data_IF_867889967916
#
_entry.id   IF_867889967916
#
_cell.length_a   1.000
_cell.length_b   1.000
_cell.length_c   1.000
_cell.angle_alpha   90.00
_cell.angle_beta   90.00
_cell.angle_gamma   90.00
#
_symmetry.space_group_name_H-M   'P 1'
#
loop_
_entity.id
_entity.type
_entity.pdbx_description
1 polymer ?
#
# COMPACT_ATOMS: atom_id res chain seq x y z
N UNK A 1 -12.98 17.83 14.45
CA UNK A 1 -12.69 16.80 15.03
C UNK A 1 -13.97 15.29 14.40
N UNK A 2 -12.54 14.98 13.57
CA UNK A 2 -13.47 14.06 12.55
C UNK A 2 -12.84 12.50 12.46
N UNK A 3 -11.89 12.10 13.97
CA UNK A 3 -10.96 11.30 13.52
C UNK A 3 -11.36 10.17 14.42
N UNK A 4 -12.80 9.97 15.00
CA UNK A 4 -13.25 9.19 15.60
C UNK A 4 -14.04 8.43 15.17
N UNK A 5 -13.85 8.32 13.58
CA UNK A 5 -14.39 7.00 12.46
C UNK A 5 -14.83 5.65 13.16
N UNK A 6 -15.09 5.63 13.53
CA UNK A 6 -15.44 4.04 14.15
C UNK A 6 -16.02 2.98 13.43
N UNK A 7 -15.60 3.63 12.14
CA UNK A 7 -15.62 2.39 10.55
C UNK A 7 -15.49 1.51 10.75
N UNK A 8 -15.70 0.19 10.32
CA UNK A 8 -15.07 -1.17 10.01
C UNK A 8 -14.12 -1.14 9.40
N UNK A 9 -13.52 -0.44 7.79
CA UNK A 9 -12.65 0.00 7.98
C UNK A 9 -11.28 0.89 8.56
N UNK A 10 -11.59 1.58 9.60
CA UNK A 10 -10.50 2.28 10.19
C UNK A 10 -10.43 0.68 11.40
N UNK A 11 -11.20 0.63 11.86
CA UNK A 11 -10.85 -0.75 12.86
C UNK A 11 -9.78 -1.84 12.37
N UNK A 12 -9.88 -2.28 10.93
CA UNK A 12 -9.28 -2.85 10.09
C UNK A 12 -7.77 -2.54 9.85
N UNK A 13 -7.59 -1.05 9.52
CA UNK A 13 -6.63 -0.60 9.90
C UNK A 13 -5.55 -0.48 10.51
N UNK A 14 -6.52 -0.54 12.02
CA UNK A 14 -5.75 -0.10 13.63
C UNK A 14 -5.48 -2.10 13.43
N UNK A 15 -6.23 -2.99 13.48
CA UNK A 15 -5.98 -4.22 13.41
C UNK A 15 -4.94 -4.42 12.79
N UNK A 16 -4.25 -4.17 11.65
CA UNK A 16 -3.56 -4.43 10.25
C UNK A 16 -1.59 -4.17 11.34
N UNK A 17 -2.16 -2.80 11.66
CA UNK A 17 -1.02 -2.20 12.41
C UNK A 17 -0.47 -2.70 13.56
N UNK A 18 -1.68 -3.18 14.31
CA UNK A 18 -1.13 -3.98 15.75
C UNK A 18 -0.52 -5.90 15.17
N UNK A 19 -0.81 -6.16 14.25
CA UNK A 19 -0.56 -7.22 13.96
C UNK A 19 1.02 -7.60 13.36
N UNK A 20 1.24 -5.90 13.31
CA UNK A 20 2.83 -5.69 12.04
C UNK A 20 3.66 -5.86 12.99
N UNK A 21 5.13 -6.82 12.62
CA UNK A 21 6.04 -7.15 13.48
C UNK A 21 6.69 -5.76 13.53
N UNK A 22 7.89 -5.69 14.31
CA UNK A 22 8.75 -4.49 14.84
C UNK A 22 9.21 -4.02 14.10
N UNK A 23 9.42 -4.23 12.77
CA UNK A 23 9.85 -3.54 11.28
C UNK A 23 8.96 -2.88 10.94
N UNK A 24 7.80 -3.08 11.61
CA UNK A 24 6.24 -2.80 10.85
C UNK A 24 6.16 -3.05 9.50
N UNK A 25 6.05 -3.95 8.86
CA UNK A 25 5.30 -4.87 8.07
C UNK A 25 4.25 -5.80 8.73
N UNK A 26 3.02 -6.08 8.07
CA UNK A 26 2.22 -6.85 8.45
C UNK A 26 2.45 -8.57 7.77
N UNK A 27 2.99 -8.00 6.51
CA UNK A 27 3.07 -9.36 5.42
C UNK A 27 4.24 -8.33 4.84
N UNK A 28 5.08 -9.75 3.97
CA UNK A 28 5.88 -9.26 2.99
C UNK A 28 5.86 -8.04 1.64
N UNK A 29 6.31 -6.60 2.22
CA UNK A 29 6.61 -5.67 1.65
C UNK A 29 5.11 -4.97 1.86
N UNK A 30 4.44 -5.54 2.95
CA UNK A 30 3.79 -4.43 3.20
C UNK A 30 3.10 -3.64 4.44
N UNK A 31 3.81 -2.55 4.59
CA UNK A 31 4.09 -1.76 5.64
C UNK A 31 3.49 -0.97 6.05
N UNK A 32 2.94 -0.94 6.95
CA UNK A 32 1.94 -0.49 8.16
C UNK A 32 2.45 1.02 8.77
N UNK A 33 3.32 1.50 8.46
CA UNK A 33 3.79 2.68 9.15
C UNK A 33 3.44 4.36 8.75
N UNK A 34 3.03 4.03 7.28
CA UNK A 34 2.18 5.14 6.84
C UNK A 34 1.23 5.39 7.36
N UNK A 35 0.25 4.73 7.74
CA UNK A 35 -0.96 4.91 8.40
C UNK A 35 -0.53 5.51 10.02
N UNK A 36 0.32 5.69 10.50
CA UNK A 36 1.32 6.61 11.49
C UNK A 36 1.47 8.14 11.77
N UNK A 37 2.15 8.00 9.95
CA UNK A 37 2.73 9.36 9.55
C UNK A 37 1.46 10.36 8.85
N UNK A 38 0.03 10.11 8.42
CA UNK A 38 -0.77 10.55 7.71
C UNK A 38 -2.43 9.56 7.95
N UNK A 39 -3.59 10.29 7.96
CA UNK A 39 -4.82 9.65 7.81
C UNK A 39 -4.99 9.12 6.35
N UNK A 40 -5.66 8.39 5.81
CA UNK A 40 -6.04 7.99 4.46
C UNK A 40 -5.77 6.13 4.09
N UNK A 41 -4.20 6.18 3.62
CA UNK A 41 -3.93 4.67 3.25
C UNK A 41 -3.36 4.14 5.09
N UNK A 42 -4.35 2.53 5.11
CA UNK A 42 -3.61 1.81 6.59
C UNK A 42 -2.14 1.37 6.10
N UNK A 43 -1.37 1.02 4.84
CA UNK A 43 -0.34 0.48 4.43
C UNK A 43 -0.35 1.18 3.24
N UNK A 44 1.21 0.69 3.50
CA UNK A 44 2.27 1.03 1.82
C UNK A 44 2.90 -0.11 1.37
N UNK A 45 2.79 -0.42 0.25
CA UNK A 45 3.79 -1.59 -0.57
C UNK A 45 4.92 -1.05 -1.03
N UNK A 46 5.96 -1.48 0.19
CA UNK A 46 7.18 -1.29 -0.02
C UNK A 46 8.17 -2.17 -0.64
N UNK A 47 9.27 -2.02 -1.36
CA UNK A 47 10.47 -2.74 -2.05
C UNK A 47 10.93 -2.36 -3.50
N UNK A 48 12.19 -3.12 -4.07
CA UNK A 48 12.32 -2.80 -5.22
C UNK A 48 11.40 -3.11 -6.16
N UNK A 49 11.04 -2.40 -7.43
CA UNK A 49 10.15 -1.97 -8.51
C UNK A 49 9.92 -3.84 -8.68
N UNK A 50 10.61 -5.16 -8.52
CA UNK A 50 10.54 -6.15 -9.39
C UNK A 50 9.40 -6.62 -8.14
N UNK A 51 9.61 -6.49 -6.84
CA UNK A 51 9.00 -6.97 -5.06
C UNK A 51 7.70 -5.93 -5.51
N UNK A 52 7.88 -4.82 -5.56
CA UNK A 52 6.23 -4.15 -5.81
C UNK A 52 5.07 -4.91 -6.87
N UNK A 53 5.69 -4.68 -8.15
CA UNK A 53 5.22 -5.09 -9.27
C UNK A 53 4.75 -6.82 -9.00
N UNK A 54 5.47 -7.56 -8.30
CA UNK A 54 5.43 -8.67 -8.23
C UNK A 54 3.67 -8.92 -6.95
N UNK A 55 3.93 -8.32 -5.60
CA UNK A 55 2.88 -7.79 -4.88
C UNK A 55 1.81 -6.94 -5.56
N UNK A 56 1.70 -6.65 -6.41
CA UNK A 56 0.42 -6.08 -7.50
C UNK A 56 -0.47 -6.96 -7.75
N UNK A 57 0.73 -8.35 -8.15
CA UNK A 57 0.27 -8.92 -9.06
C UNK A 57 -0.12 -10.50 -8.61
N UNK A 58 0.12 -10.35 -7.43
CA UNK A 58 -0.20 -11.76 -6.45
C UNK A 58 -1.86 -10.76 -5.79
N UNK A 59 -1.75 -9.66 -5.54
CA UNK A 59 -3.45 -9.24 -5.48
C UNK A 59 -4.27 -9.49 -6.79
N UNK A 60 -3.92 -9.22 -7.91
CA UNK A 60 -4.53 -9.51 -9.27
C UNK A 60 -5.10 -11.08 -8.90
N UNK A 61 -4.32 -11.52 -9.14
CA UNK A 61 -4.35 -13.32 -8.97
C UNK A 61 -5.11 -13.57 -7.72
N UNK A 62 -5.25 -12.92 -7.00
CA UNK A 62 -6.66 -13.04 -5.80
C UNK A 62 -7.69 -12.03 -6.19
N UNK A 63 -7.77 -12.12 -7.59
CA UNK A 63 -9.32 -11.35 -8.23
C UNK A 63 -9.59 -9.73 -7.58
N UNK A 64 -8.47 -8.79 -7.11
CA UNK A 64 -8.37 -7.34 -7.42
C UNK A 64 -7.72 -6.56 -8.57
N UNK A 65 -8.65 -6.08 -9.03
CA UNK A 65 -8.40 -5.36 -10.48
C UNK A 65 -7.98 -4.20 -10.34
N UNK A 66 -8.34 -3.60 -9.68
CA UNK A 66 -8.15 -1.99 -9.56
C UNK A 66 -7.67 -1.38 -8.16
N UNK A 67 -6.68 -0.62 -8.40
CA UNK A 67 -5.65 0.04 -7.68
C UNK A 67 -5.89 1.54 -7.04
N UNK A 68 -6.29 1.73 -6.50
CA UNK A 68 -5.83 3.06 -6.04
C UNK A 68 -4.36 3.28 -4.78
N UNK A 69 -3.65 3.76 -5.92
CA UNK A 69 -2.24 4.21 -5.57
C UNK A 69 -1.93 5.83 -5.30
N UNK A 70 -1.34 5.61 -4.34
CA UNK A 70 -0.69 7.35 -4.06
C UNK A 70 0.46 6.93 -3.46
N UNK A 71 1.65 8.05 -3.69
CA UNK A 71 2.82 8.25 -2.63
C UNK A 71 3.86 9.35 -2.83
N UNK A 72 4.68 9.80 -2.07
CA UNK A 72 4.93 10.97 -1.79
C UNK A 72 6.42 11.27 -2.32
N UNK A 73 6.58 12.47 -2.63
CA UNK A 73 5.70 13.84 -3.51
C UNK A 73 4.76 13.04 -4.79
N UNK A 74 3.57 13.68 -4.50
CA UNK A 74 2.81 12.66 -5.25
C UNK A 74 3.28 12.60 -7.02
N UNK A 75 3.54 13.60 -7.40
CA UNK A 75 3.67 13.69 -9.15
C UNK A 75 5.32 13.28 -9.05
N UNK A 76 6.03 13.37 -8.38
CA UNK A 76 7.64 12.63 -8.97
C UNK A 76 7.04 11.19 -8.26
N UNK A 77 6.36 10.77 -7.34
CA UNK A 77 6.54 9.41 -7.13
C UNK A 77 5.31 8.59 -8.38
N UNK A 78 4.39 9.22 -8.93
CA UNK A 78 3.86 9.12 -9.96
C UNK A 78 4.78 8.76 -11.50
N UNK A 79 5.31 9.63 -11.44
CA UNK A 79 6.62 9.66 -12.12
C UNK A 79 7.49 7.86 -12.30
N UNK A 80 7.83 8.08 -11.17
CA UNK A 80 8.81 6.76 -10.26
C UNK A 80 8.22 5.82 -11.10
N UNK A 81 6.77 5.71 -10.64
CA UNK A 81 5.94 4.35 -10.79
C UNK A 81 5.51 4.16 -12.06
N UNK A 82 5.67 5.00 -12.53
CA UNK A 82 5.23 4.92 -14.20
C UNK A 82 6.73 4.73 -14.94
N UNK A 83 7.66 4.73 -14.57
CA UNK A 83 9.12 4.23 -15.26
C UNK A 83 9.37 3.34 -14.66
N UNK A 84 9.57 2.73 -13.15
CA UNK A 84 10.27 1.91 -12.91
C UNK A 84 9.31 0.53 -12.67
N UNK A 85 7.87 0.98 -12.38
CA UNK A 85 6.84 -0.59 -12.05
C UNK A 85 5.78 -0.62 -12.89
N UNK A 86 4.97 0.19 -13.78
CA UNK A 86 4.74 0.07 -14.71
C UNK A 86 5.07 -0.80 -15.90
N UNK A 87 5.78 -0.73 -15.98
CA UNK A 87 6.72 -1.91 -16.97
C UNK A 87 6.83 -3.51 -17.17
N UNK A 88 6.50 -3.54 -15.72
CA UNK A 88 6.87 -4.60 -14.99
C UNK A 88 4.96 -5.55 -14.50
N UNK A 89 4.36 -4.43 -14.99
CA UNK A 89 2.71 -4.96 -14.35
C UNK A 89 2.09 -5.50 -15.95
N UNK A 90 1.12 -6.19 -15.98
CA UNK A 90 0.62 -6.80 -17.41
C UNK A 90 -0.41 -5.86 -17.22
N UNK A 91 -0.68 -4.53 -18.23
CA UNK A 91 -1.77 -3.47 -17.95
C UNK A 91 -3.05 -4.27 -19.41
N UNK A 92 -3.98 -4.04 -19.87
CA UNK A 92 -4.80 -4.23 -20.62
C UNK A 92 -4.57 -2.97 -21.65
#
# INVERSE_FOLDING_TARGET
KSLDSQSVGVRAQAALRDAAGDDGFVEPHLWTGIGRARSGCGAAIVGSPEQVAAKIEGYRALGIDTFILSGYPHRDECERFAEMVMPLLRTV
#
